data_IF_688304154647
#
_entry.id   IF_688304154647
#
_cell.length_a   1.000
_cell.length_b   1.000
_cell.length_c   1.000
_cell.angle_alpha   90.00
_cell.angle_beta   90.00
_cell.angle_gamma   90.00
#
_symmetry.space_group_name_H-M   'P 1'
#
loop_
_entity.id
_entity.type
_entity.pdbx_description
1 polymer ?
#
# COMPACT_ATOMS: atom_id res chain seq x y z
N UNK A 1 8.56 -14.66 -13.96
CA UNK A 1 7.68 -13.94 -14.33
C UNK A 1 8.87 -13.34 -15.59
N UNK A 2 8.26 -13.29 -16.81
CA UNK A 2 8.88 -12.99 -17.77
C UNK A 2 9.81 -11.44 -17.72
N UNK A 3 8.99 -10.72 -17.23
CA UNK A 3 8.91 -9.08 -16.37
C UNK A 3 10.66 -8.62 -15.65
N UNK A 4 10.57 -10.09 -14.53
CA UNK A 4 11.28 -10.07 -13.46
C UNK A 4 12.75 -10.65 -14.01
N UNK A 5 12.55 -11.27 -15.22
CA UNK A 5 13.69 -12.29 -15.89
C UNK A 5 14.54 -10.69 -16.19
N UNK A 6 13.79 -10.24 -17.44
CA UNK A 6 14.28 -9.07 -18.07
C UNK A 6 14.82 -7.96 -17.20
N UNK A 7 14.34 -7.94 -16.05
CA UNK A 7 14.82 -6.75 -15.47
C UNK A 7 15.86 -6.85 -14.57
N UNK A 8 15.73 -8.56 -13.96
CA UNK A 8 17.24 -9.01 -13.44
C UNK A 8 18.69 -8.41 -14.35
N UNK A 9 17.81 -9.37 -15.90
CA UNK A 9 18.96 -9.44 -16.86
C UNK A 9 19.66 -7.47 -17.09
N UNK A 10 18.91 -7.00 -17.13
CA UNK A 10 19.12 -5.44 -17.74
C UNK A 10 19.84 -5.03 -16.34
N UNK A 11 19.69 -5.13 -15.35
CA UNK A 11 20.33 -4.60 -13.84
C UNK A 11 21.25 -5.46 -13.79
N UNK A 12 21.70 -6.39 -14.49
CA UNK A 12 23.00 -7.19 -14.47
C UNK A 12 24.20 -6.66 -15.27
N UNK A 13 23.72 -5.96 -16.20
CA UNK A 13 24.20 -5.30 -17.28
C UNK A 13 24.63 -4.10 -17.08
N UNK A 14 23.28 -3.21 -16.11
CA UNK A 14 23.44 -1.94 -15.91
C UNK A 14 23.70 -1.80 -14.33
N UNK A 15 24.27 -2.36 -13.11
CA UNK A 15 24.11 -2.21 -11.72
C UNK A 15 23.89 -0.97 -11.22
N UNK A 16 24.01 0.25 -11.53
CA UNK A 16 23.31 1.75 -11.12
C UNK A 16 22.62 2.09 -11.64
N UNK A 17 21.39 1.57 -12.58
CA UNK A 17 20.26 1.63 -12.96
C UNK A 17 19.21 1.74 -12.21
N UNK A 18 19.41 3.30 -11.40
CA UNK A 18 18.20 3.43 -10.38
C UNK A 18 16.42 2.70 -10.16
N UNK A 19 16.44 3.79 -11.89
CA UNK A 19 14.72 3.67 -11.95
C UNK A 19 14.72 1.66 -12.52
N UNK A 20 15.85 0.96 -12.76
CA UNK A 20 15.28 -0.81 -12.46
C UNK A 20 15.40 -1.09 -11.39
N UNK A 21 16.28 -0.48 -10.51
CA UNK A 21 16.10 -1.37 -9.03
C UNK A 21 14.77 -1.00 -8.46
N UNK A 22 14.31 -0.07 -8.67
CA UNK A 22 12.75 0.33 -8.52
C UNK A 22 11.95 -0.09 -8.73
N UNK A 23 11.56 -0.20 -9.98
CA UNK A 23 10.63 -1.02 -10.61
C UNK A 23 11.03 -2.88 -10.08
N UNK A 24 12.36 -2.91 -10.33
CA UNK A 24 12.30 -4.16 -9.85
C UNK A 24 11.50 -5.10 -8.35
N UNK A 25 11.76 -3.96 -7.49
CA UNK A 25 11.11 -3.38 -6.12
C UNK A 25 9.75 -3.77 -6.17
N UNK A 26 9.26 -3.26 -7.00
CA UNK A 26 8.13 -3.15 -7.08
C UNK A 26 7.15 -4.45 -7.79
N UNK A 27 7.70 -5.06 -8.75
CA UNK A 27 7.25 -6.28 -9.97
C UNK A 27 7.29 -7.27 -8.30
N UNK A 28 8.42 -7.34 -7.67
CA UNK A 28 8.63 -8.78 -6.78
C UNK A 28 7.37 -8.35 -5.70
N UNK A 29 7.20 -7.10 -5.10
CA UNK A 29 6.23 -6.62 -4.24
C UNK A 29 4.88 -7.03 -4.59
N UNK A 30 4.32 -7.33 -6.18
CA UNK A 30 3.22 -7.54 -7.15
C UNK A 30 3.24 -8.68 -6.90
N UNK A 31 4.12 -9.63 -7.02
CA UNK A 31 4.56 -10.94 -7.32
C UNK A 31 4.41 -11.66 -6.21
N UNK A 32 4.23 -10.80 -4.78
CA UNK A 32 4.25 -11.53 -3.45
C UNK A 32 5.38 -11.76 -2.87
N UNK A 33 6.69 -11.18 -3.64
CA UNK A 33 8.34 -11.42 -2.85
C UNK A 33 8.69 -10.42 -2.22
N UNK A 34 8.07 -10.68 -1.06
CA UNK A 34 8.45 -9.15 -0.42
C UNK A 34 9.89 -8.86 0.57
N UNK A 35 10.57 -10.14 0.52
CA UNK A 35 12.12 -9.94 0.92
C UNK A 35 12.51 -9.56 -0.47
N UNK A 36 12.42 -10.42 -1.29
CA UNK A 36 13.39 -9.67 -2.41
C UNK A 36 13.27 -8.29 -3.11
N UNK A 37 12.12 -7.74 -2.68
CA UNK A 37 11.36 -6.18 -2.68
C UNK A 37 12.18 -5.95 -1.76
N UNK A 38 12.82 -5.84 -0.85
CA UNK A 38 13.42 -5.29 0.13
C UNK A 38 14.74 -5.25 -0.41
N UNK A 39 15.78 -5.95 -0.95
CA UNK A 39 17.03 -5.95 -1.68
C UNK A 39 16.85 -4.90 -2.53
N UNK A 40 16.20 -5.05 -3.20
CA UNK A 40 15.82 -4.23 -5.07
C UNK A 40 15.81 -2.96 -4.45
N UNK A 41 15.06 -2.47 -3.08
CA UNK A 41 14.80 -0.92 -2.70
C UNK A 41 15.64 -0.79 -1.91
N UNK A 42 16.75 -1.20 -1.42
CA UNK A 42 18.33 -0.99 -0.63
C UNK A 42 18.80 -0.82 -1.66
N UNK A 43 19.23 -1.43 -2.95
CA UNK A 43 20.21 -1.34 -3.68
C UNK A 43 19.71 0.17 -4.53
N UNK A 44 18.34 0.55 -5.19
CA UNK A 44 18.16 1.73 -5.55
C UNK A 44 18.38 2.76 -4.14
N UNK A 45 18.49 2.65 -3.15
CA UNK A 45 18.67 3.33 -1.74
C UNK A 45 19.83 3.77 -2.07
N UNK A 46 20.71 3.01 -1.97
CA UNK A 46 22.86 2.77 -1.96
C UNK A 46 22.85 3.98 -3.33
N UNK A 47 21.88 3.53 -4.54
CA UNK A 47 22.43 4.32 -5.70
C UNK A 47 22.20 6.01 -5.76
N UNK A 48 20.66 5.84 -4.83
CA UNK A 48 20.55 7.74 -4.97
C UNK A 48 20.61 7.85 -3.99
N UNK A 49 21.70 7.89 -3.11
CA UNK A 49 22.43 8.42 -2.27
C UNK A 49 21.18 8.40 -0.82
N UNK A 50 20.49 7.63 -0.62
CA UNK A 50 19.27 7.73 0.42
C UNK A 50 18.55 8.95 0.82
N UNK A 51 18.66 9.70 0.57
CA UNK A 51 17.99 11.06 0.18
C UNK A 51 16.34 10.92 -0.65
N UNK A 52 16.22 9.80 -0.98
CA UNK A 52 14.79 9.77 -1.59
C UNK A 52 13.56 9.37 -0.63
N UNK A 53 12.48 10.23 -0.05
CA UNK A 53 11.49 10.16 0.56
C UNK A 53 11.07 8.86 0.39
N UNK A 54 9.94 9.51 -1.13
CA UNK A 54 9.57 7.69 -1.52
C UNK A 54 9.73 6.68 -1.20
N UNK A 55 10.76 6.70 -1.82
CA UNK A 55 11.72 5.13 -2.24
C UNK A 55 12.22 4.69 -0.79
N UNK A 56 12.55 5.24 0.31
CA UNK A 56 12.13 4.89 1.70
C UNK A 56 11.14 4.11 2.08
N UNK A 57 10.13 5.01 1.31
CA UNK A 57 8.36 4.45 2.10
C UNK A 57 8.26 3.11 1.12
N UNK A 58 8.72 3.23 -0.21
CA UNK A 58 8.75 1.50 -0.89
C UNK A 58 9.21 0.69 0.19
N UNK A 59 10.79 1.26 0.66
CA UNK A 59 11.41 -0.09 1.22
C UNK A 59 10.54 -0.24 2.38
N UNK A 60 10.05 0.61 3.29
CA UNK A 60 9.18 0.01 4.42
C UNK A 60 7.75 -0.61 4.23
N UNK A 61 6.67 -0.14 3.17
CA UNK A 61 5.89 -1.29 2.35
C UNK A 61 6.54 -2.70 2.62
N UNK A 62 8.02 -2.83 1.84
CA UNK A 62 8.46 -4.07 1.67
C UNK A 62 8.73 -4.81 2.87
N UNK A 63 8.79 -3.90 4.17
CA UNK A 63 9.10 -4.56 5.01
C UNK A 63 8.26 -5.06 5.93
N UNK A 64 7.26 -4.24 5.95
CA UNK A 64 6.11 -4.48 6.50
C UNK A 64 5.50 -6.08 6.01
N UNK A 65 5.42 -6.14 4.66
CA UNK A 65 5.03 -7.70 4.09
C UNK A 65 5.81 -8.55 4.35
N UNK A 66 7.44 -8.42 4.73
CA UNK A 66 8.16 -9.53 4.92
C UNK A 66 7.60 -10.19 6.00
N UNK A 67 6.65 -9.12 7.34
CA UNK A 67 6.20 -10.27 8.84
C UNK A 67 7.56 -10.27 9.20
N UNK A 68 8.83 -9.80 9.53
CA UNK A 68 10.04 -9.83 10.11
C UNK A 68 9.96 -8.93 11.21
N UNK A 69 10.22 -9.73 12.32
CA UNK A 69 9.66 -8.17 13.45
C UNK A 69 10.83 -7.35 13.34
N UNK A 70 11.84 -8.05 12.85
CA UNK A 70 13.17 -6.47 12.72
C UNK A 70 13.23 -5.58 11.64
N UNK A 71 12.36 -6.29 10.53
CA UNK A 71 11.92 -5.25 9.75
C UNK A 71 11.14 -4.23 10.11
N UNK A 72 9.89 -4.91 10.89
CA UNK A 72 8.86 -3.64 11.11
C UNK A 72 9.63 -2.76 11.94
N UNK A 73 10.23 -3.08 12.91
CA UNK A 73 10.88 -2.27 13.67
C UNK A 73 11.49 -0.65 12.71
N UNK A 74 12.14 -1.16 11.84
CA UNK A 74 12.79 -0.38 10.62
C UNK A 74 11.84 0.24 10.04
N UNK A 75 10.89 -0.33 9.30
CA UNK A 75 9.87 0.21 8.59
C UNK A 75 9.22 1.41 9.65
N UNK A 76 9.04 0.87 11.02
CA UNK A 76 7.91 1.80 11.71
C UNK A 76 9.12 3.19 11.95
N UNK A 77 9.76 3.27 11.98
CA UNK A 77 11.21 4.44 11.89
C UNK A 77 11.30 5.24 10.77
N UNK A 78 11.27 4.15 9.23
CA UNK A 78 10.86 5.31 8.51
C UNK A 78 9.62 5.74 8.03
N UNK A 79 8.62 5.06 8.28
CA UNK A 79 7.26 6.19 8.33
C UNK A 79 7.04 6.86 9.73
N UNK A 80 7.19 6.74 10.90
CA UNK A 80 7.46 7.68 11.48
C UNK A 80 8.47 9.33 10.99
N UNK A 81 9.46 8.77 10.50
CA UNK A 81 10.40 9.98 9.95
C UNK A 81 9.40 10.70 8.56
N UNK A 82 8.88 9.81 8.12
CA UNK A 82 8.03 10.06 7.01
C UNK A 82 7.13 10.95 7.30
N UNK A 83 5.86 10.71 8.14
CA UNK A 83 5.01 11.27 9.36
C UNK A 83 5.62 12.91 9.68
N UNK A 84 6.68 12.62 10.13
CA UNK A 84 7.27 14.40 10.92
C UNK A 84 7.55 15.30 9.64
N UNK A 85 7.83 14.73 8.86
CA UNK A 85 8.05 15.43 7.48
C UNK A 85 6.67 15.89 6.83
N UNK A 86 6.24 15.21 7.04
CA UNK A 86 4.57 15.56 5.79
C UNK A 86 3.66 14.24 6.88
N UNK A 87 2.98 14.79 7.89
CA UNK A 87 2.34 14.68 8.66
C UNK A 87 0.23 14.04 8.02
N UNK A 88 0.88 14.33 6.59
CA UNK A 88 -0.65 14.16 5.69
C UNK A 88 -0.43 12.81 4.60
N UNK A 89 0.97 12.76 4.79
CA UNK A 89 1.61 11.44 3.46
C UNK A 89 0.75 10.22 3.71
N UNK A 90 -0.48 9.85 2.97
CA UNK A 90 -1.55 8.80 2.60
C UNK A 90 -0.87 7.40 2.65
N UNK A 91 0.45 7.28 1.95
CA UNK A 91 0.96 5.62 2.37
C UNK A 91 1.44 5.53 3.57
N UNK A 92 2.43 7.11 4.01
CA UNK A 92 2.83 6.88 5.83
C UNK A 92 1.61 6.64 6.61
N UNK A 93 0.83 7.26 6.44
CA UNK A 93 -0.80 6.75 7.43
C UNK A 93 -0.88 5.47 7.21
N UNK A 94 -1.18 4.90 6.20
CA UNK A 94 -1.59 3.92 5.86
C UNK A 94 -1.33 2.54 6.64
N UNK A 95 0.44 2.56 6.38
CA UNK A 95 1.58 1.58 6.94
C UNK A 95 1.50 1.57 8.83
N UNK A 96 1.49 2.98 9.06
CA UNK A 96 1.25 3.35 10.71
C UNK A 96 0.22 3.08 11.12
N UNK A 97 -0.83 2.72 10.35
CA UNK A 97 -1.58 2.22 11.08
C UNK A 97 -1.62 0.25 10.88
N UNK A 98 -1.87 -0.02 9.59
CA UNK A 98 -1.28 -1.09 9.97
C UNK A 98 0.27 -1.44 10.94
N UNK A 99 0.98 -1.29 11.18
CA UNK A 99 2.30 -1.23 12.21
C UNK A 99 1.36 -1.62 13.77
N UNK A 100 0.59 -0.23 14.08
CA UNK A 100 -0.23 -0.12 15.02
C UNK A 100 -0.99 -1.42 15.10
N UNK A 101 -1.93 -2.02 14.20
CA UNK A 101 -2.66 -2.85 14.49
C UNK A 101 -2.37 -4.17 14.79
N UNK A 102 -1.22 -4.49 14.09
CA UNK A 102 -0.14 -5.56 14.58
C UNK A 102 0.41 -5.61 15.86
N UNK A 103 0.94 -4.82 16.60
CA UNK A 103 1.19 -4.21 17.97
C UNK A 103 -0.18 -4.02 18.86
N UNK A 104 -1.37 -4.69 18.24
CA UNK A 104 -2.42 -4.13 19.55
C UNK A 104 -2.61 -3.05 19.64
N UNK A 105 -2.58 -1.55 18.88
CA UNK A 105 -2.56 -0.33 19.12
C UNK A 105 -3.53 -0.10 18.73
N UNK A 106 -4.71 -0.11 18.81
CA UNK A 106 -5.95 -0.17 18.38
C UNK A 106 -6.37 1.49 17.99
N UNK A 107 -5.80 2.12 18.92
CA UNK A 107 -6.04 3.31 19.05
C UNK A 107 -5.16 4.26 18.09
N UNK A 108 -3.81 3.72 18.07
CA UNK A 108 -3.23 4.75 17.17
C UNK A 108 -3.71 4.12 15.29
N UNK A 109 -4.03 3.29 15.46
CA UNK A 109 -4.44 2.46 13.86
C UNK A 109 -5.60 3.38 13.88
N UNK A 110 -6.57 3.53 14.56
CA UNK A 110 -7.69 4.43 14.41
C UNK A 110 -7.47 5.68 13.69
N UNK A 111 -6.44 6.34 14.60
CA UNK A 111 -6.00 7.67 14.48
C UNK A 111 -5.58 8.02 13.02
N UNK A 112 -4.77 6.97 12.27
CA UNK A 112 -4.13 7.19 11.32
C UNK A 112 -5.06 7.10 10.12
N UNK A 113 -6.15 6.00 10.30
CA UNK A 113 -6.46 5.77 9.03
C UNK A 113 -8.26 6.85 9.26
N UNK A 114 -8.18 7.20 10.20
CA UNK A 114 -9.14 8.34 10.27
C UNK A 114 -8.84 9.75 9.36
N UNK A 115 -7.39 10.10 9.82
CA UNK A 115 -6.60 11.27 9.49
C UNK A 115 -6.28 10.89 7.62
N UNK A 116 -6.43 9.22 7.36
CA UNK A 116 -6.28 9.26 5.97
C UNK A 116 -7.69 9.39 5.07
N UNK A 117 -8.70 9.64 5.71
CA UNK A 117 -9.72 9.60 5.47
C UNK A 117 -10.59 11.09 5.09
N UNK A 118 -9.71 11.74 5.95
CA UNK A 118 -10.06 13.26 5.99
C UNK A 118 -9.56 13.65 4.61
N UNK A 119 -8.29 12.79 4.23
CA UNK A 119 -7.80 13.57 2.75
C UNK A 119 -8.10 13.06 1.60
N UNK A 120 -10.04 12.65 1.34
CA UNK A 120 -10.41 12.31 0.43
C UNK A 120 -9.80 11.14 -0.35
N UNK A 121 -9.52 10.27 0.34
CA UNK A 121 -8.52 9.12 -0.68
C UNK A 121 -9.09 8.79 -1.87
N UNK A 122 -8.68 7.84 -2.91
CA UNK A 122 -9.56 7.10 -3.90
C UNK A 122 -10.48 6.11 -3.79
N UNK A 123 -11.31 6.11 -4.11
CA UNK A 123 -12.86 5.18 -3.85
C UNK A 123 -12.16 4.05 -3.39
N UNK A 124 -11.28 3.31 -3.82
CA UNK A 124 -10.72 2.12 -3.68
C UNK A 124 -10.14 1.79 -2.38
N UNK A 125 -9.46 2.86 -2.17
CA UNK A 125 -8.28 2.83 -0.95
C UNK A 125 -9.58 3.52 0.26
N UNK A 126 -10.48 4.09 0.07
CA UNK A 126 -11.51 4.57 1.08
C UNK A 126 -12.20 3.59 1.54
N UNK A 127 -12.99 2.51 0.58
CA UNK A 127 -13.45 1.05 0.74
C UNK A 127 -12.48 1.03 1.84
N UNK A 128 -11.36 0.23 1.05
CA UNK A 128 -10.27 -0.70 2.39
C UNK A 128 -10.22 0.20 4.09
N UNK A 129 -9.73 1.16 3.74
CA UNK A 129 -9.70 1.96 5.34
C UNK A 129 -11.32 1.56 6.02
N UNK A 130 -12.28 2.41 5.28
CA UNK A 130 -13.70 1.84 6.06
C UNK A 130 -14.18 0.86 6.54
N UNK A 131 -13.54 -0.27 5.82
CA UNK A 131 -13.29 -1.78 6.52
C UNK A 131 -12.92 -2.04 7.62
N UNK A 132 -11.75 -1.79 7.36
CA UNK A 132 -10.63 -1.59 8.83
C UNK A 132 -11.10 -0.96 9.92
N UNK A 133 -11.49 0.45 9.60
CA UNK A 133 -12.00 0.81 10.79
C UNK A 133 -13.21 0.49 11.42
N UNK A 134 -13.96 0.07 10.63
CA UNK A 134 -15.38 -1.23 11.24
C UNK A 134 -14.85 -1.95 11.82
N UNK A 135 -14.09 -3.07 11.38
CA UNK A 135 -13.22 -3.95 12.23
C UNK A 135 -12.27 -3.62 13.55
N UNK A 136 -12.65 -2.40 13.49
CA UNK A 136 -11.99 -1.72 14.96
C UNK A 136 -12.92 -1.25 16.13
N UNK A 137 -14.68 -1.57 15.26
CA UNK A 137 -15.68 -0.51 16.01
C UNK A 137 -16.35 1.12 15.61
N UNK A 138 -15.36 1.65 15.12
CA UNK A 138 -15.40 2.64 14.20
C UNK A 138 -16.86 2.87 13.41
N UNK A 139 -17.24 3.41 13.30
CA UNK A 139 -18.48 4.07 12.30
C UNK A 139 -17.59 5.05 11.65
N UNK A 140 -17.57 4.72 10.30
CA UNK A 140 -16.71 5.56 9.40
C UNK A 140 -17.97 6.71 9.50
N UNK A 141 -17.29 8.08 9.38
CA UNK A 141 -18.07 9.41 9.20
C UNK A 141 -19.28 9.39 7.81
N UNK A 142 -20.42 9.59 8.48
CA UNK A 142 -21.26 10.14 7.03
C UNK A 142 -21.28 10.41 5.89
N UNK A 143 -20.05 11.24 5.75
CA UNK A 143 -19.99 11.63 4.29
C UNK A 143 -19.54 10.52 3.43
N UNK A 144 -18.82 9.10 3.87
CA UNK A 144 -18.49 8.52 3.24
C UNK A 144 -19.23 7.61 2.66
N UNK A 145 -20.40 7.65 2.84
CA UNK A 145 -21.72 6.69 2.90
C UNK A 145 -22.31 6.91 1.69
N UNK A 146 -21.98 8.78 1.44
CA UNK A 146 -23.63 8.80 0.65
C UNK A 146 -23.24 9.45 -0.57
N UNK A 147 -21.98 8.42 -0.98
CA UNK A 147 -21.95 8.79 -2.83
C UNK A 147 -22.31 7.44 -3.38
N UNK A 148 -22.57 6.20 -2.49
CA UNK A 148 -22.74 4.64 -2.82
C UNK A 148 -24.04 4.91 -2.99
N UNK A 149 -25.08 5.44 -2.11
CA UNK A 149 -26.56 5.46 -2.63
C UNK A 149 -27.15 6.09 -3.55
N UNK A 150 -26.51 7.50 -3.93
CA UNK A 150 -26.69 8.20 -5.05
C UNK A 150 -27.13 7.37 -6.35
N UNK A 151 -26.44 6.20 -6.35
CA UNK A 151 -26.19 5.84 -7.65
C UNK A 151 -27.05 4.37 -7.96
N UNK A 152 -28.04 4.55 -7.09
CA UNK A 152 -28.82 3.34 -7.06
C UNK A 152 -30.33 3.92 -6.91
N UNK A 153 -30.49 5.27 -7.58
CA UNK A 153 -32.06 5.34 -7.73
C UNK A 153 -32.28 6.34 -8.98
N UNK A 154 -31.85 5.92 -10.24
CA UNK A 154 -32.15 6.43 -11.32
C UNK A 154 -32.87 5.33 -12.31
N UNK A 155 -34.10 5.23 -12.89
CA UNK A 155 -34.75 4.19 -13.45
C UNK A 155 -34.27 4.18 -14.80
N UNK A 156 -33.86 2.44 -15.85
CA UNK A 156 -34.27 2.37 -16.62
C UNK A 156 -34.38 3.45 -18.05
N UNK A 157 -33.68 3.53 -18.83
CA UNK A 157 -34.39 2.85 -20.36
C UNK A 157 -32.41 2.87 -21.54
N UNK A 158 -32.40 1.55 -21.83
CA UNK A 158 -31.95 1.00 -23.23
C UNK A 158 -30.74 1.00 -23.34
N UNK A 159 -30.09 -0.34 -23.02
CA UNK A 159 -28.73 -0.60 -23.70
C UNK A 159 -28.63 -0.45 -25.41
N UNK A 160 -27.50 -0.97 -25.95
CA UNK A 160 -26.35 -2.01 -25.71
C UNK A 160 -25.34 -2.25 -25.63
N UNK A 161 -24.84 -3.20 -25.22
CA UNK A 161 -23.37 -4.13 -25.61
C UNK A 161 -22.21 -3.45 -25.91
N UNK A 162 -20.97 -4.15 -24.56
CA UNK A 162 -20.34 -5.22 -25.31
C UNK A 162 -18.94 -5.12 -24.18
N UNK A 163 -18.65 -6.63 -24.26
CA UNK A 163 -17.50 -6.44 -23.69
C UNK A 163 -16.20 -6.13 -22.06
N UNK A 164 -16.33 -6.66 -21.33
CA UNK A 164 -15.68 -7.71 -21.02
C UNK A 164 -13.92 -7.45 -20.76
N UNK A 165 -14.01 -7.77 -19.12
CA UNK A 165 -12.73 -8.19 -18.51
C UNK A 165 -13.22 -7.96 -16.66
N UNK A 166 -13.60 -8.78 -16.66
CA UNK A 166 -13.28 -9.31 -14.51
C UNK A 166 -12.30 -9.61 -14.30
N UNK A 167 -11.46 -9.10 -13.50
CA UNK A 167 -10.01 -9.36 -12.97
C UNK A 167 -10.58 -9.69 -11.26
N UNK A 168 -10.57 -11.44 -10.68
CA UNK A 168 -11.08 -11.82 -9.57
C UNK A 168 -9.49 -11.80 -9.37
N UNK A 169 -9.60 -10.74 -8.39
CA UNK A 169 -8.74 -11.06 -7.22
C UNK A 169 -9.25 -11.56 -5.87
N UNK A 170 -9.21 -13.51 -5.41
CA UNK A 170 -9.20 -13.99 -4.42
C UNK A 170 -8.65 -13.74 -3.30
N UNK A 171 -8.84 -13.22 -2.71
CA UNK A 171 -8.35 -13.58 -1.02
C UNK A 171 -8.87 -14.60 -0.72
N UNK A 172 -8.25 -15.80 -0.21
CA UNK A 172 -8.74 -16.98 0.54
C UNK A 172 -8.42 -16.62 2.14
N UNK A 173 -9.25 -16.24 3.36
CA UNK A 173 -8.92 -16.46 4.20
C UNK A 173 -9.73 -17.56 4.82
N UNK A 174 -8.61 -18.62 5.23
CA UNK A 174 -8.86 -19.55 5.63
C UNK A 174 -8.97 -19.78 7.63
N UNK A 175 -10.07 -19.67 8.06
CA UNK A 175 -10.37 -19.75 9.57
C UNK A 175 -9.95 -20.83 10.29
N UNK A 176 -8.66 -20.88 10.80
CA UNK A 176 -8.42 -22.09 11.91
C UNK A 176 -7.56 -21.58 13.10
#
# INVERSE_FOLDING_TARGET
DEVTLQLEARLAANPQDLEGWRMLGRTYLVGGNATKAVTAYERAIEISGGGDPELQLDLAEALVLTNDPAGQGRAAKIIDDALAADPSNGKALWYSGVIALRADDKETAKARWTKLLEQNPPDEIRQIVVEQLAGLGVEAPASASSASMAAAAAPDEAAPAAVGRTIRVALSVDPK
#
